data_IF_293520272545
#
_entry.id   IF_293520272545
#
_cell.length_a   1.000
_cell.length_b   1.000
_cell.length_c   1.000
_cell.angle_alpha   90.00
_cell.angle_beta   90.00
_cell.angle_gamma   90.00
#
_symmetry.space_group_name_H-M   'P 1'
#
loop_
_entity.id
_entity.type
_entity.pdbx_description
1 polymer ?
#
# COMPACT_ATOMS: atom_id res chain seq x y z
N UNK A 1 -2.29 -6.18 27.49
CA UNK A 1 -3.34 -5.92 26.42
C UNK A 1 -1.80 -5.76 24.99
N UNK A 2 -2.10 -6.25 24.11
CA UNK A 2 -1.17 -6.08 23.45
C UNK A 2 -0.69 -4.80 23.11
N UNK A 3 0.27 -3.83 22.50
CA UNK A 3 0.26 -2.64 22.29
C UNK A 3 -0.29 -2.52 20.27
N UNK A 4 -1.01 -1.39 20.57
CA UNK A 4 -1.56 -0.88 19.10
C UNK A 4 -0.12 -0.08 18.34
N UNK A 5 -0.05 -0.71 17.57
CA UNK A 5 1.42 0.06 16.82
C UNK A 5 -0.18 1.17 15.26
N UNK A 6 0.95 2.37 15.33
CA UNK A 6 -0.07 3.34 14.35
C UNK A 6 1.16 3.25 13.29
N UNK A 7 0.65 3.03 12.11
CA UNK A 7 1.52 3.53 10.93
C UNK A 7 0.90 4.64 10.16
N UNK A 8 1.45 5.36 9.52
CA UNK A 8 1.22 6.61 9.07
C UNK A 8 1.88 6.54 7.60
N UNK A 9 1.45 6.67 6.46
CA UNK A 9 2.30 7.43 5.00
C UNK A 9 2.69 8.49 5.19
N UNK A 10 4.03 9.52 4.69
CA UNK A 10 4.49 10.13 4.60
C UNK A 10 4.01 10.51 3.13
N UNK A 11 4.39 11.72 2.68
CA UNK A 11 4.65 12.54 1.33
C UNK A 11 5.34 13.07 0.98
N UNK A 12 6.72 13.32 2.37
CA UNK A 12 7.86 14.18 2.32
C UNK A 12 9.02 13.50 3.70
N UNK A 13 9.75 13.93 3.54
CA UNK A 13 10.64 14.39 4.65
C UNK A 13 10.00 14.81 5.84
N UNK A 14 9.48 15.77 5.77
CA UNK A 14 9.40 16.94 6.93
C UNK A 14 8.25 16.34 7.65
N UNK A 15 7.04 15.66 7.05
CA UNK A 15 5.99 15.31 6.90
C UNK A 15 6.48 13.77 8.00
N UNK A 16 7.42 13.06 7.21
CA UNK A 16 7.41 11.73 8.21
C UNK A 16 8.16 12.01 9.92
N UNK A 17 8.86 13.17 9.62
CA UNK A 17 9.44 13.97 10.75
C UNK A 17 8.48 14.39 11.73
N UNK A 18 7.09 15.28 11.55
CA UNK A 18 6.09 15.86 12.38
C UNK A 18 5.30 14.31 12.42
N UNK A 19 5.31 13.40 11.91
CA UNK A 19 4.38 12.31 12.48
C UNK A 19 5.37 11.39 13.02
N UNK A 20 6.43 11.08 13.27
CA UNK A 20 7.40 10.48 14.21
C UNK A 20 7.37 11.50 15.73
N UNK A 21 7.60 12.57 15.47
CA UNK A 21 7.10 13.98 16.85
C UNK A 21 5.89 13.99 17.47
N UNK A 22 4.64 13.22 16.65
CA UNK A 22 3.52 12.94 17.14
C UNK A 22 3.32 11.78 18.14
N UNK A 23 4.06 10.76 17.50
CA UNK A 23 4.41 9.36 18.30
C UNK A 23 3.95 8.23 17.53
N UNK A 24 3.54 8.51 16.06
CA UNK A 24 3.38 7.28 15.16
C UNK A 24 4.37 6.36 15.48
N UNK A 25 4.41 5.15 15.37
CA UNK A 25 5.31 3.74 15.59
C UNK A 25 5.89 3.44 14.41
N UNK A 26 5.11 3.70 13.29
CA UNK A 26 5.73 3.06 12.04
C UNK A 26 5.67 4.23 10.73
N UNK A 27 6.66 4.35 9.94
CA UNK A 27 6.62 4.95 8.81
C UNK A 27 6.10 4.15 7.32
N UNK A 28 5.61 4.19 6.90
CA UNK A 28 5.15 4.13 5.46
C UNK A 28 5.33 5.02 4.44
N UNK A 29 6.33 4.45 3.28
CA UNK A 29 6.83 4.65 2.05
C UNK A 29 7.21 4.32 1.32
N UNK A 30 7.03 4.47 -0.11
CA UNK A 30 8.14 3.58 -1.41
C UNK A 30 8.29 4.04 -2.40
N UNK A 31 8.75 3.25 -3.59
CA UNK A 31 9.52 3.74 -4.90
C UNK A 31 8.08 3.79 -5.69
N UNK A 32 8.36 4.27 -6.91
CA UNK A 32 7.75 4.49 -8.19
C UNK A 32 6.98 2.78 -8.12
N UNK A 33 7.85 2.77 -8.84
CA UNK A 33 8.00 1.33 -9.71
C UNK A 33 7.59 -0.03 -9.01
N UNK A 34 7.73 -0.43 -7.28
CA UNK A 34 7.66 -1.55 -6.49
C UNK A 34 6.20 -1.07 -6.03
N UNK A 35 6.10 0.43 -5.52
CA UNK A 35 5.02 0.76 -4.52
C UNK A 35 3.28 1.24 -4.91
N UNK A 36 2.21 0.33 -4.56
CA UNK A 36 0.74 1.34 -5.32
C UNK A 36 0.44 2.14 -4.08
N UNK A 37 -0.08 3.02 -4.81
CA UNK A 37 -0.98 3.66 -4.31
C UNK A 37 -0.42 4.79 -3.01
N UNK A 38 0.92 4.88 -3.57
CA UNK A 38 1.23 6.07 -2.42
C UNK A 38 1.07 7.27 -2.71
N UNK A 39 1.25 8.24 -1.50
CA UNK A 39 0.87 9.87 -1.42
C UNK A 39 2.06 10.91 -3.01
N UNK A 40 3.28 10.28 -2.42
CA UNK A 40 4.47 9.96 -3.12
C UNK A 40 5.09 9.34 -3.35
N UNK A 41 5.98 8.81 -4.47
CA UNK A 41 6.81 8.11 -4.43
C UNK A 41 8.03 8.74 -4.13
N UNK A 42 8.79 8.40 -3.22
CA UNK A 42 10.53 8.62 -3.36
C UNK A 42 11.59 8.08 -4.07
N UNK A 43 12.43 8.98 -4.07
CA UNK A 43 13.56 8.48 -4.74
C UNK A 43 14.50 7.73 -3.82
N UNK A 44 15.58 7.01 -4.21
CA UNK A 44 16.69 5.77 -3.17
C UNK A 44 17.43 7.00 -2.22
N UNK A 45 17.82 8.43 -3.05
CA UNK A 45 18.20 9.19 -1.61
C UNK A 45 17.25 9.40 -0.69
N UNK A 46 16.12 9.95 -0.95
CA UNK A 46 15.25 10.67 -0.09
C UNK A 46 14.95 9.20 0.93
N UNK A 47 14.18 7.95 0.49
CA UNK A 47 13.87 6.96 1.21
C UNK A 47 15.12 6.90 2.13
N UNK A 48 16.78 6.84 1.79
CA UNK A 48 17.96 6.57 2.94
C UNK A 48 17.74 7.34 4.11
N UNK A 49 17.16 8.72 3.08
CA UNK A 49 17.04 9.92 4.61
C UNK A 49 15.75 10.01 5.22
N UNK A 50 14.99 9.02 5.27
CA UNK A 50 13.83 8.64 6.05
C UNK A 50 13.91 7.78 7.08
N UNK A 51 14.70 6.29 6.31
CA UNK A 51 15.11 5.46 7.03
C UNK A 51 16.23 5.57 8.35
N UNK A 52 17.09 6.94 7.96
CA UNK A 52 17.99 7.07 9.28
C UNK A 52 17.03 7.87 9.88
N UNK A 53 16.41 8.60 9.46
CA UNK A 53 15.50 9.54 10.33
C UNK A 53 14.64 8.70 11.24
N UNK A 54 13.97 7.77 10.88
CA UNK A 54 12.89 6.73 11.67
C UNK A 54 14.00 5.91 12.50
N UNK A 55 15.41 4.49 11.85
CA UNK A 55 15.71 4.50 13.14
C UNK A 55 16.21 5.70 14.39
N UNK A 56 16.80 6.76 13.75
CA UNK A 56 17.16 7.52 15.10
C UNK A 56 15.99 7.69 15.88
N UNK A 57 14.89 8.16 15.75
CA UNK A 57 14.03 7.95 16.61
C UNK A 57 13.35 6.52 17.32
N UNK A 58 14.19 5.82 16.80
CA UNK A 58 13.57 3.87 17.92
C UNK A 58 12.60 3.55 17.27
N UNK A 59 12.02 4.31 15.54
CA UNK A 59 10.69 3.45 15.30
C UNK A 59 11.23 2.64 13.64
N UNK A 60 9.83 2.39 13.33
CA UNK A 60 10.32 1.39 12.19
C UNK A 60 10.29 2.01 11.21
N UNK A 61 10.62 1.49 9.75
CA UNK A 61 10.29 1.31 9.08
C UNK A 61 9.22 0.46 8.09
N UNK A 62 8.64 0.92 7.11
CA UNK A 62 7.69 -0.48 6.15
C UNK A 62 8.19 0.75 4.76
N UNK A 63 8.24 -0.58 3.75
CA UNK A 63 8.19 -0.35 2.53
C UNK A 63 7.20 -1.01 2.00
N UNK A 64 6.88 -0.21 0.59
CA UNK A 64 5.61 -0.60 -0.01
C UNK A 64 6.51 -1.35 -1.34
N UNK A 65 6.33 -3.06 -1.14
CA UNK A 65 7.01 -3.89 -2.35
C UNK A 65 4.91 -4.74 -3.19
N UNK A 66 4.19 -3.80 -2.88
CA UNK A 66 3.05 -4.23 -2.95
C UNK A 66 2.27 -4.24 -4.94
N UNK A 67 3.03 -3.73 -5.69
CA UNK A 67 2.93 -3.75 -6.85
C UNK A 67 2.68 -4.99 -7.90
N UNK A 68 1.53 -5.26 -8.36
CA UNK A 68 1.63 -6.71 -9.03
C UNK A 68 2.65 -6.34 -10.15
N UNK A 69 3.42 -7.09 -10.44
CA UNK A 69 4.72 -7.04 -10.93
C UNK A 69 4.80 -8.12 -12.68
N UNK A 70 5.33 -7.37 -13.11
CA UNK A 70 5.31 -7.80 -14.68
C UNK A 70 6.87 -8.48 -14.53
N UNK A 71 7.18 -9.58 -15.90
CA UNK A 71 8.49 -9.94 -15.44
C UNK A 71 9.96 -8.95 -15.09
N UNK A 72 9.48 -7.85 -16.34
CA UNK A 72 10.64 -6.98 -15.90
C UNK A 72 11.24 -6.10 -14.80
N UNK A 73 9.92 -6.10 -14.09
CA UNK A 73 9.75 -5.72 -12.58
C UNK A 73 10.57 -6.73 -11.52
N UNK A 74 10.32 -8.25 -12.03
CA UNK A 74 10.84 -9.21 -11.03
C UNK A 74 12.21 -9.51 -11.48
N UNK A 75 12.76 -9.41 -12.49
CA UNK A 75 14.61 -9.39 -13.12
C UNK A 75 14.81 -8.65 -12.28
N UNK A 76 14.45 -6.50 -11.63
CA UNK A 76 15.61 -5.65 -11.11
C UNK A 76 14.68 -5.44 -9.77
N UNK A 77 13.78 -6.75 -9.23
CA UNK A 77 13.31 -7.04 -8.00
C UNK A 77 14.76 -7.09 -6.63
N UNK A 78 15.39 -8.19 -7.49
CA UNK A 78 16.82 -8.69 -6.14
C UNK A 78 17.43 -7.32 -6.14
N UNK A 79 17.82 -6.24 -7.24
CA UNK A 79 18.40 -5.50 -6.87
C UNK A 79 17.96 -4.57 -6.16
N UNK A 80 16.63 -4.14 -6.16
CA UNK A 80 15.41 -3.20 -5.43
C UNK A 80 15.37 -3.64 -3.71
N UNK A 81 15.30 -4.91 -3.56
CA UNK A 81 15.62 -5.70 -2.35
C UNK A 81 16.83 -5.61 -1.52
N UNK A 82 18.31 -5.66 -2.32
CA UNK A 82 19.22 -5.37 -1.95
C UNK A 82 19.56 -3.95 -1.29
N UNK A 83 19.15 -3.12 -1.91
CA UNK A 83 18.99 -1.67 -1.38
C UNK A 83 17.68 -1.53 0.04
N UNK A 84 16.49 -2.30 -0.55
CA UNK A 84 15.86 -2.28 0.76
C UNK A 84 16.53 -3.00 2.08
N UNK A 85 17.59 -3.82 2.04
CA UNK A 85 18.86 -4.83 3.22
C UNK A 85 19.92 -3.59 3.16
N UNK A 86 20.31 -2.72 2.68
CA UNK A 86 21.15 -1.51 2.77
C UNK A 86 20.63 -0.37 3.78
N UNK A 87 19.36 0.02 3.81
CA UNK A 87 18.50 1.16 4.21
C UNK A 87 17.72 0.58 5.79
N UNK A 88 18.12 -0.89 5.89
CA UNK A 88 17.35 -1.95 7.20
C UNK A 88 16.08 -1.62 7.39
N UNK A 89 15.70 -1.82 5.94
CA UNK A 89 14.11 -1.56 6.16
C UNK A 89 13.39 -2.96 7.36
N UNK A 90 12.52 -2.47 8.14
CA UNK A 90 12.21 -2.91 9.12
C UNK A 90 10.79 -4.42 8.48
N UNK A 91 10.15 -3.94 8.03
CA UNK A 91 9.36 -4.30 7.05
C UNK A 91 9.01 -4.06 5.49
N UNK A 92 8.68 -4.88 4.76
CA UNK A 92 8.09 -5.10 3.37
C UNK A 92 6.91 -4.88 3.19
N UNK A 93 5.52 -4.15 2.61
CA UNK A 93 4.15 -4.78 2.34
C UNK A 93 4.32 -5.57 0.91
N UNK A 94 3.77 -6.48 0.56
CA UNK A 94 3.86 -7.57 -0.41
C UNK A 94 2.68 -8.04 -1.02
N UNK A 95 2.61 -7.71 -2.11
CA UNK A 95 1.09 -7.90 -2.85
C UNK A 95 1.29 -8.90 -3.90
N UNK A 96 2.51 -9.32 -4.35
CA UNK A 96 2.82 -10.66 -5.42
C UNK A 96 3.38 -11.58 -4.72
N UNK A 97 2.87 -13.04 -5.21
CA UNK A 97 3.34 -14.13 -4.23
C UNK A 97 4.93 -14.61 -4.94
N UNK A 98 5.57 -13.42 -6.24
CA UNK A 98 6.88 -13.90 -6.43
C UNK A 98 7.62 -13.23 -5.82
N UNK A 99 7.20 -12.33 -4.93
CA UNK A 99 7.86 -11.38 -3.85
C UNK A 99 8.25 -12.31 -2.78
N UNK A 100 7.15 -12.76 -2.21
CA UNK A 100 7.12 -13.45 -1.45
C UNK A 100 8.39 -14.73 -1.28
N UNK A 101 8.07 -15.13 -2.30
CA UNK A 101 8.76 -16.59 -2.79
C UNK A 101 10.87 -16.11 -3.09
N UNK A 102 11.04 -15.16 -3.58
CA UNK A 102 12.28 -14.86 -3.70
C UNK A 102 12.49 -14.08 -2.51
N UNK A 103 11.93 -13.60 -1.61
CA UNK A 103 12.61 -13.11 0.04
C UNK A 103 12.55 -14.87 0.56
N UNK A 104 11.94 -15.47 0.69
CA UNK A 104 11.95 -16.75 1.01
C UNK A 104 13.53 -17.46 0.91
N UNK A 105 13.58 -17.95 -0.86
CA UNK A 105 14.13 -18.36 -1.17
C UNK A 105 15.73 -17.79 -1.04
N UNK A 106 15.54 -16.33 -0.80
CA UNK A 106 16.92 -15.79 -0.64
C UNK A 106 17.17 -15.43 0.74
N UNK A 107 16.20 -15.88 1.64
CA UNK A 107 16.56 -15.51 3.13
C UNK A 107 16.62 -14.05 3.71
N UNK A 108 15.88 -13.35 3.10
CA UNK A 108 15.68 -12.13 3.19
C UNK A 108 15.36 -11.83 4.88
N UNK A 109 16.02 -10.34 5.35
CA UNK A 109 15.78 -9.79 6.41
C UNK A 109 14.46 -9.43 7.11
N UNK A 110 13.67 -8.65 5.93
CA UNK A 110 12.31 -7.92 6.15
C UNK A 110 11.22 -8.84 6.68
N UNK A 111 10.60 -8.50 7.71
CA UNK A 111 9.46 -9.02 8.14
C UNK A 111 8.49 -8.38 7.06
N UNK A 112 7.76 -10.00 6.56
CA UNK A 112 6.44 -9.56 5.65
C UNK A 112 5.06 -9.42 5.64
N UNK A 113 4.70 -7.91 4.95
CA UNK A 113 3.49 -7.58 5.79
C UNK A 113 2.07 -7.80 4.42
N UNK A 114 1.14 -8.82 4.59
CA UNK A 114 0.35 -9.61 3.36
C UNK A 114 -0.20 -8.32 2.96
N UNK A 115 -0.13 -7.74 1.47
CA UNK A 115 -1.26 -7.18 0.87
C UNK A 115 -2.37 -7.72 0.94
N UNK A 116 -3.23 -7.75 1.87
CA UNK A 116 -4.46 -8.19 1.40
C UNK A 116 -5.37 -7.33 1.38
N UNK A 117 -5.30 -5.92 0.98
CA UNK A 117 -6.49 -4.76 0.74
C UNK A 117 -6.98 -5.03 -0.47
N UNK A 118 -6.83 -5.76 -1.16
CA UNK A 118 -7.42 -6.30 -2.52
C UNK A 118 -8.33 -7.85 -2.09
N UNK A 119 -9.59 -7.40 -2.24
CA UNK A 119 -10.99 -8.81 -2.20
C UNK A 119 -10.57 -10.11 -1.57
N UNK A 120 -9.25 -9.82 -0.45
CA UNK A 120 -9.34 -11.10 0.40
C UNK A 120 -10.19 -10.60 1.99
N UNK A 121 -10.98 -11.28 2.39
CA UNK A 121 -11.62 -11.05 3.23
C UNK A 121 -12.13 -12.14 3.52
N UNK A 122 -11.29 -13.22 4.12
CA UNK A 122 -11.58 -14.55 4.90
C UNK A 122 -9.52 -14.64 5.71
N UNK A 123 -9.99 -14.66 7.23
CA UNK A 123 -8.82 -14.97 7.93
C UNK A 123 -8.10 -16.39 7.64
N UNK A 124 -9.20 -17.26 7.07
CA UNK A 124 -8.48 -18.52 6.58
C UNK A 124 -7.20 -18.13 5.23
N UNK A 125 -7.64 -17.56 4.54
CA UNK A 125 -6.78 -16.71 3.62
C UNK A 125 -5.60 -16.34 3.72
N UNK A 126 -5.80 -15.28 4.86
CA UNK A 126 -4.78 -14.51 5.30
C UNK A 126 -3.44 -15.48 6.41
N UNK A 127 -4.45 -16.45 6.70
CA UNK A 127 -3.76 -17.56 7.84
C UNK A 127 -3.16 -18.47 7.30
N UNK A 128 -3.35 -18.79 5.34
CA UNK A 128 -2.83 -19.81 4.83
C UNK A 128 -1.50 -18.50 4.16
N UNK A 129 -1.31 -17.44 4.32
CA UNK A 129 0.18 -17.20 3.76
C UNK A 129 0.40 -16.49 4.90
N UNK A 130 0.21 -16.48 6.21
CA UNK A 130 1.11 -16.87 7.51
C UNK A 130 2.28 -17.65 7.39
N UNK A 131 1.25 -18.72 7.58
CA UNK A 131 1.91 -20.24 7.46
C UNK A 131 2.41 -20.77 6.18
N UNK A 132 2.46 -20.57 4.83
CA UNK A 132 2.96 -20.81 4.11
C UNK A 132 3.91 -20.12 3.39
N UNK A 133 3.61 -18.23 3.40
CA UNK A 133 4.58 -17.67 2.58
C UNK A 133 5.24 -16.56 4.12
N UNK A 134 5.38 -17.07 5.14
CA UNK A 134 5.77 -15.85 6.05
C UNK A 134 5.43 -14.95 6.45
N UNK A 135 4.45 -14.80 5.85
CA UNK A 135 3.44 -13.04 6.76
C UNK A 135 3.92 -12.83 7.76
N UNK A 136 4.06 -12.09 8.50
CA UNK A 136 4.28 -11.93 9.85
C UNK A 136 3.00 -10.92 10.10
N UNK A 137 2.29 -10.07 9.15
CA UNK A 137 1.33 -9.80 9.19
C UNK A 137 0.30 -9.75 8.20
N UNK A 138 -1.04 -8.90 8.08
CA UNK A 138 -1.34 -8.52 6.97
C UNK A 138 -2.53 -7.09 7.34
N UNK A 139 -2.47 -6.55 6.01
CA UNK A 139 -3.20 -5.38 5.74
C UNK A 139 -4.83 -5.98 5.35
N UNK A 140 -5.61 -5.45 6.10
CA UNK A 140 -7.29 -6.06 5.81
C UNK A 140 -7.98 -5.36 4.70
N UNK A 141 -8.53 -5.96 4.10
CA UNK A 141 -9.60 -5.40 2.91
C UNK A 141 -10.19 -4.29 3.75
N UNK A 142 -10.65 -3.27 2.90
CA UNK A 142 -11.41 -2.48 3.15
C UNK A 142 -13.08 -2.51 3.05
N UNK A 143 -12.93 -3.07 2.21
CA UNK A 143 -14.55 -3.87 2.28
C UNK A 143 -15.14 -5.03 2.95
N UNK A 144 -14.47 -5.19 4.23
CA UNK A 144 -15.23 -5.89 5.24
C UNK A 144 -16.04 -5.34 6.39
N UNK A 145 -16.69 -5.05 6.46
CA UNK A 145 -17.76 -4.89 7.15
C UNK A 145 -17.36 -5.03 8.95
N UNK A 146 -17.65 -3.66 9.82
CA UNK A 146 -17.06 -3.62 10.92
C UNK A 146 -17.53 -5.44 12.19
N UNK A 147 -18.94 -5.46 11.37
CA UNK A 147 -18.93 -6.66 12.62
C UNK A 147 -18.59 -7.86 12.39
N UNK A 148 -17.97 -7.74 10.37
CA UNK A 148 -17.05 -9.06 10.53
C UNK A 148 -15.76 -9.24 11.15
N UNK A 149 -15.18 -7.71 11.24
CA UNK A 149 -13.32 -7.49 11.36
C UNK A 149 -13.29 -8.02 12.74
N UNK A 150 -14.45 -7.74 13.96
CA UNK A 150 -14.34 -8.86 15.55
C UNK A 150 -14.49 -10.49 15.36
N UNK A 151 -14.96 -10.52 13.72
CA UNK A 151 -15.07 -12.04 14.09
C UNK A 151 -13.96 -12.39 13.35
N UNK A 152 -13.13 -12.23 12.31
CA UNK A 152 -12.00 -12.48 12.12
C UNK A 152 -10.77 -12.57 12.77
N UNK A 153 -10.74 -10.70 13.85
CA UNK A 153 -9.71 -10.86 14.71
C UNK A 153 -9.99 -11.94 15.76
N UNK A 154 -10.81 -12.59 15.88
CA UNK A 154 -10.76 -14.07 17.02
C UNK A 154 -10.09 -14.94 16.00
N UNK A 155 -10.62 -15.67 14.63
CA UNK A 155 -9.90 -16.43 13.77
C UNK A 155 -8.15 -16.46 13.32
N UNK A 156 -7.43 -14.78 13.40
CA UNK A 156 -6.79 -15.00 12.72
C UNK A 156 -5.15 -15.12 13.67
N UNK A 157 -4.19 -15.76 13.00
CA UNK A 157 -3.21 -16.44 13.57
C UNK A 157 -1.77 -15.73 13.23
N UNK A 158 -1.91 -14.05 12.54
CA UNK A 158 -1.28 -13.27 12.19
C UNK A 158 -1.51 -12.28 12.54
N UNK A 159 -0.57 -10.70 13.35
CA UNK A 159 -1.50 -9.66 13.29
C UNK A 159 -2.12 -8.59 12.19
N UNK A 160 -2.73 -8.06 12.09
CA UNK A 160 -3.64 -7.80 11.09
C UNK A 160 -3.45 -5.85 11.63
N UNK A 161 -3.57 -5.53 10.23
CA UNK A 161 -3.29 -3.88 10.13
C UNK A 161 -4.86 -3.40 9.39
N UNK A 162 -5.85 -2.74 10.29
CA UNK A 162 -6.73 -2.25 9.22
C UNK A 162 -6.30 -0.70 9.35
N UNK A 163 -7.11 0.11 7.82
CA UNK A 163 -7.13 1.12 7.63
C UNK A 163 -8.32 2.38 8.76
N UNK A 164 -7.60 2.94 9.10
CA UNK A 164 -8.99 3.38 10.34
C UNK A 164 -9.27 5.49 9.38
N UNK A 165 -8.33 6.05 8.50
CA UNK A 165 -8.25 6.91 8.08
C UNK A 165 -7.97 7.11 7.06
N UNK A 166 -8.24 8.05 6.22
CA UNK A 166 -7.93 8.06 4.85
C UNK A 166 -8.50 7.76 3.31
N UNK A 167 -7.89 7.56 2.18
CA UNK A 167 -8.45 7.11 0.56
C UNK A 167 -8.62 6.13 0.61
N UNK A 168 -9.89 5.67 0.50
CA UNK A 168 -10.12 4.51 0.26
C UNK A 168 -10.43 3.77 -1.30
N UNK A 169 -9.35 2.69 -1.56
CA UNK A 169 -9.16 2.53 -3.52
C UNK A 169 -10.49 1.47 -3.22
N UNK A 170 -10.98 1.98 -4.51
CA UNK A 170 -12.97 1.11 -4.63
C UNK A 170 -12.44 0.16 -5.86
N UNK A 171 -11.93 0.39 -6.92
CA UNK A 171 -11.31 -0.10 -8.22
C UNK A 171 -9.68 -0.16 -8.64
N UNK A 172 -8.88 -1.05 -9.37
CA UNK A 172 -7.61 -1.32 -9.47
C UNK A 172 -7.54 -1.53 -10.81
N UNK A 173 -6.80 -1.41 -12.22
CA UNK A 173 -6.96 -2.08 -13.49
C UNK A 173 -5.25 -2.09 -13.84
N UNK A 174 -5.12 -3.01 -14.25
CA UNK A 174 -3.49 -2.58 -14.83
C UNK A 174 -3.69 -1.97 -16.51
N UNK A 175 -4.82 -2.24 -16.86
CA UNK A 175 -5.43 -1.34 -17.99
C UNK A 175 -5.32 0.16 -17.82
N UNK A 176 -4.46 1.21 -18.36
CA UNK A 176 -5.04 2.32 -18.66
C UNK A 176 -6.53 2.76 -19.83
N UNK A 177 -6.82 2.53 -18.19
CA UNK A 177 -8.76 2.96 -19.16
C UNK A 177 -9.14 4.44 -19.59
N UNK A 178 -8.76 5.47 -18.62
CA UNK A 178 -8.33 6.79 -18.94
C UNK A 178 -7.92 7.39 -20.21
N UNK A 179 -6.77 6.52 -20.65
CA UNK A 179 -6.16 6.68 -21.91
C UNK A 179 -6.94 5.91 -22.99
N UNK A 180 -7.20 4.56 -22.84
CA UNK A 180 -8.57 4.35 -23.79
C UNK A 180 -9.62 4.86 -24.23
N UNK A 181 -10.21 5.54 -22.72
CA UNK A 181 -11.24 6.10 -23.15
C UNK A 181 -11.23 7.57 -23.93
N UNK A 182 -10.19 8.31 -24.31
CA UNK A 182 -10.04 9.95 -24.38
C UNK A 182 -9.53 8.75 -25.85
N UNK A 183 -8.28 8.05 -26.09
CA UNK A 183 -8.20 7.75 -27.30
C UNK A 183 -9.93 7.50 -28.55
N UNK A 184 -10.70 6.79 -27.41
CA UNK A 184 -12.15 6.50 -28.09
C UNK A 184 -12.70 7.60 -28.75
N UNK A 185 -12.80 8.45 -27.54
CA UNK A 185 -13.61 9.63 -27.76
C UNK A 185 -12.62 10.59 -28.90
N UNK A 186 -11.45 10.25 -29.02
CA UNK A 186 -10.74 10.82 -29.87
C UNK A 186 -10.48 12.77 -29.28
N UNK A 187 -10.24 12.82 -27.81
CA UNK A 187 -9.68 13.96 -27.60
C UNK A 187 -8.07 14.02 -27.38
N UNK A 188 -7.46 15.38 -28.09
CA UNK A 188 -6.12 15.20 -27.82
C UNK A 188 -5.29 15.71 -26.32
N UNK A 189 -6.50 15.67 -24.91
CA UNK A 189 -6.33 15.82 -23.94
C UNK A 189 -5.40 14.67 -23.35
N UNK A 190 -3.99 14.53 -22.79
CA UNK A 190 -3.63 14.22 -21.63
C UNK A 190 -4.26 13.68 -20.92
N UNK A 191 -3.98 12.27 -20.36
CA UNK A 191 -4.42 11.91 -18.65
C UNK A 191 -2.95 12.07 -17.78
N UNK A 192 -3.24 13.06 -16.95
CA UNK A 192 -2.03 13.53 -15.99
C UNK A 192 -2.63 13.13 -14.96
N UNK A 193 -1.81 13.08 -13.31
CA UNK A 193 -2.19 12.93 -12.27
C UNK A 193 -2.68 14.27 -11.88
N UNK A 194 -1.87 15.47 -12.45
CA UNK A 194 -2.21 16.90 -11.99
C UNK A 194 -3.95 17.63 -12.55
N UNK A 195 -4.40 16.59 -13.25
CA UNK A 195 -5.89 17.22 -14.12
C UNK A 195 -6.80 16.61 -13.06
N UNK A 196 -6.65 16.54 -11.65
CA UNK A 196 -7.84 16.00 -11.00
C UNK A 196 -9.32 15.54 -11.21
N UNK A 197 -8.78 14.64 -12.04
CA UNK A 197 -10.13 13.81 -12.69
C UNK A 197 -10.72 12.98 -11.66
N UNK A 198 -11.91 12.69 -12.06
CA UNK A 198 -13.10 12.07 -11.36
C UNK A 198 -14.22 11.36 -12.15
N UNK A 199 -14.15 10.20 -11.69
CA UNK A 199 -15.74 9.75 -12.28
C UNK A 199 -16.92 9.76 -11.83
N UNK A 200 -18.47 10.24 -12.01
CA UNK A 200 -19.52 10.27 -11.24
C UNK A 200 -20.27 9.02 -11.31
N UNK A 201 -21.29 8.51 -10.42
CA UNK A 201 -21.98 7.32 -10.74
C UNK A 201 -23.11 7.55 -12.08
N UNK A 202 -24.09 6.87 -12.17
CA UNK A 202 -25.16 7.26 -12.95
C UNK A 202 -25.93 7.11 -12.59
N UNK A 203 -26.30 7.04 -10.62
CA UNK A 203 -27.26 7.07 -10.25
C UNK A 203 -27.08 7.87 -9.36
N UNK A 204 -26.16 8.61 -8.90
CA UNK A 204 -25.85 10.13 -8.13
C UNK A 204 -24.50 10.91 -8.93
N UNK A 205 -25.06 11.60 -9.66
CA UNK A 205 -24.41 12.71 -10.81
C UNK A 205 -23.29 13.57 -9.35
N UNK A 206 -23.32 13.27 -8.56
CA UNK A 206 -22.90 14.57 -7.52
C UNK A 206 -21.72 13.94 -6.67
N UNK A 207 -21.30 12.90 -7.25
CA UNK A 207 -20.73 11.77 -6.58
C UNK A 207 -18.84 12.08 -7.23
N UNK A 208 -18.04 12.23 -6.65
CA UNK A 208 -16.75 12.58 -7.36
C UNK A 208 -15.58 11.57 -6.85
N UNK A 209 -15.83 10.26 -8.06
CA UNK A 209 -14.54 9.44 -7.23
C UNK A 209 -13.70 9.88 -7.90
N UNK A 210 -12.34 9.97 -7.38
CA UNK A 210 -11.21 10.23 -7.51
C UNK A 210 -10.24 9.39 -8.21
N UNK A 211 -9.58 9.29 -9.63
CA UNK A 211 -9.24 8.60 -10.47
C UNK A 211 -8.05 9.43 -11.30
N UNK A 212 -7.00 8.24 -11.35
CA UNK A 212 -5.53 8.42 -11.90
C UNK A 212 -5.30 7.53 -12.34
N UNK A 213 -4.09 7.57 -13.49
CA UNK A 213 -3.39 6.66 -13.79
C UNK A 213 -1.85 7.19 -13.52
N UNK A 214 -1.28 5.76 -13.28
CA UNK A 214 0.10 5.82 -13.64
C UNK A 214 0.76 4.41 -14.03
N UNK A 215 2.13 4.44 -13.87
CA UNK A 215 2.59 2.73 -14.58
C UNK A 215 2.33 1.33 -14.13
N UNK A 216 1.16 1.48 -12.98
CA UNK A 216 0.74 0.33 -12.46
C UNK A 216 -0.85 0.21 -12.98
N UNK A 217 -1.22 1.14 -13.41
CA UNK A 217 -2.80 1.50 -14.48
C UNK A 217 -3.49 2.56 -13.60
N UNK A 218 -4.46 1.71 -13.85
CA UNK A 218 -6.05 2.59 -13.69
C UNK A 218 -6.54 2.66 -11.89
N UNK A 219 -6.33 3.70 -11.26
CA UNK A 219 -7.11 3.53 -9.81
C UNK A 219 -7.73 4.50 -9.76
N UNK A 220 -8.61 4.00 -9.08
CA UNK A 220 -10.23 4.95 -8.37
C UNK A 220 -10.65 4.51 -6.98
N UNK A 221 -10.44 5.86 -6.40
CA UNK A 221 -10.89 5.76 -5.21
C UNK A 221 -12.25 6.17 -4.75
N UNK A 222 -12.89 5.90 -3.70
CA UNK A 222 -14.18 6.51 -3.32
C UNK A 222 -14.03 7.72 -2.89
N UNK A 223 -15.62 8.56 -3.11
CA UNK A 223 -16.17 9.93 -3.19
C UNK A 223 -15.20 10.46 -1.87
N UNK A 224 -15.57 10.08 -0.54
CA UNK A 224 -14.87 10.35 0.63
C UNK A 224 -13.82 9.27 1.40
N UNK A 225 -13.27 10.16 1.70
CA UNK A 225 -12.16 9.03 2.67
C UNK A 225 -12.83 8.70 4.03
N UNK A 226 -12.36 7.24 4.45
CA UNK A 226 -12.57 6.83 5.74
C UNK A 226 -12.11 7.40 7.02
N UNK A 227 -13.12 7.68 7.53
CA UNK A 227 -13.28 7.82 8.61
C UNK A 227 -13.63 7.33 9.72
N UNK A 228 -12.92 6.19 10.85
CA UNK A 228 -13.32 5.23 12.02
C UNK A 228 -12.82 6.59 13.40
N UNK A 229 -12.09 7.58 13.31
CA UNK A 229 -11.63 7.62 14.33
C UNK A 229 -12.32 8.58 15.47
N UNK A 230 -13.91 8.70 14.64
CA UNK A 230 -14.97 9.65 15.79
C UNK A 230 -15.32 8.43 16.52
N UNK A 231 -15.86 7.41 15.63
CA UNK A 231 -17.24 5.79 16.11
C UNK A 231 -16.88 5.63 17.02
#
# INVERSE_FOLDING_TARGET
>A
MEKIVITATAESYEQARELLELGVDRIYIGEKAFGLRLPKPFSFAEMRKIAELVHESGKELTVAVNALMHQGMMDALPDYLDFLEEIKADYITVGDAGVFYICNRDKRPFKMIYDASTMVTSSRQINFWGKQAGASEAVLAREIPSAELFVMAENLQIPAEVLVYGASIIHHSKRPLLQNYYNFIKTDEAVTKERDLFLSEPGDPDSHCSVYEDMHGTHIFANNDLDMMTK
#
